data_IF_609629799855
#
_entry.id   IF_609629799855
#
_cell.length_a   1.000
_cell.length_b   1.000
_cell.length_c   1.000
_cell.angle_alpha   90.00
_cell.angle_beta   90.00
_cell.angle_gamma   90.00
#
_symmetry.space_group_name_H-M   'P 1'
#
loop_
_entity.id
_entity.type
_entity.pdbx_description
1 polymer ?
#
# COMPACT_ATOMS: atom_id res chain seq x y z
N UNK A 1 -34.65 -1.63 5.13
CA UNK A 1 -33.44 -2.23 4.56
C UNK A 1 -31.98 -2.18 5.08
N UNK A 2 -31.26 -2.60 5.41
CA UNK A 2 -29.87 -2.46 5.89
C UNK A 2 -29.21 -2.25 4.40
N UNK A 3 -28.57 -1.64 3.79
CA UNK A 3 -27.65 -1.55 2.72
C UNK A 3 -26.43 -2.18 2.48
N UNK A 4 -25.87 -3.25 1.60
CA UNK A 4 -25.03 -4.07 1.56
C UNK A 4 -24.07 -4.12 0.14
N UNK A 5 -22.78 -4.03 0.70
CA UNK A 5 -21.64 -3.25 0.00
C UNK A 5 -20.58 -4.93 -0.07
N UNK A 6 -20.60 -5.20 -1.43
CA UNK A 6 -19.46 -5.89 -1.87
C UNK A 6 -18.46 -5.41 -1.92
N UNK A 7 -16.72 -6.03 -0.93
CA UNK A 7 -15.68 -5.26 -1.78
C UNK A 7 -14.83 -6.48 -2.35
N UNK A 8 -14.40 -6.05 -3.37
CA UNK A 8 -13.92 -7.44 -4.08
C UNK A 8 -12.23 -6.61 -4.63
N UNK A 9 -11.20 -7.33 -3.65
CA UNK A 9 -9.41 -7.62 -3.46
C UNK A 9 -8.76 -8.74 -3.80
N UNK A 10 -8.01 -8.45 -3.99
CA UNK A 10 -7.06 -10.05 -3.96
C UNK A 10 -5.53 -9.42 -4.05
N UNK A 11 -4.40 -10.65 -3.46
CA UNK A 11 -3.08 -10.40 -4.03
C UNK A 11 -2.63 -9.70 -2.93
N UNK A 12 -2.38 -8.55 -3.03
CA UNK A 12 -0.62 -8.15 -1.81
C UNK A 12 -1.30 -7.14 -1.35
N UNK A 13 -0.70 -6.60 0.36
CA UNK A 13 -1.24 -6.19 1.09
C UNK A 13 -1.43 -4.54 0.66
N UNK A 14 -0.84 -3.92 -0.40
CA UNK A 14 -1.58 -2.64 -1.27
C UNK A 14 -2.80 -2.60 -1.72
N UNK A 15 -3.55 -3.55 -2.03
CA UNK A 15 -4.83 -3.54 -2.71
C UNK A 15 -5.83 -3.87 -1.33
N UNK A 16 -5.31 -5.13 0.00
CA UNK A 16 -6.44 -5.97 0.41
C UNK A 16 -6.67 -4.95 2.06
N UNK A 17 -5.52 -4.55 2.27
CA UNK A 17 -5.83 -3.33 3.29
C UNK A 17 -6.50 -2.46 3.04
N UNK A 18 -6.60 -1.00 2.37
CA UNK A 18 -7.48 -0.43 2.02
C UNK A 18 -8.69 -0.82 1.49
N UNK A 19 -8.81 -2.07 1.47
CA UNK A 19 -10.31 -2.73 1.46
C UNK A 19 -10.70 -2.97 2.84
N UNK A 20 -10.34 -3.86 3.45
CA UNK A 20 -10.38 -4.27 4.98
C UNK A 20 -10.47 -3.07 5.85
N UNK A 21 -9.88 -1.42 5.52
CA UNK A 21 -9.95 -0.23 6.05
C UNK A 21 -11.47 0.05 6.17
N UNK A 22 -11.83 0.19 4.71
CA UNK A 22 -13.27 1.05 4.12
C UNK A 22 -13.89 0.01 4.65
N UNK A 23 -14.21 -1.47 4.56
CA UNK A 23 -15.07 -2.70 4.99
C UNK A 23 -15.50 -2.06 6.58
N UNK A 24 -14.31 -2.01 7.69
CA UNK A 24 -14.84 -1.43 9.07
C UNK A 24 -15.77 -0.41 8.83
N UNK A 25 -14.89 0.42 8.34
CA UNK A 25 -15.76 2.39 8.58
C UNK A 25 -17.37 1.61 7.97
N UNK A 26 -17.36 1.49 6.58
CA UNK A 26 -19.11 1.31 6.74
C UNK A 26 -19.85 -0.17 7.70
N UNK A 27 -19.04 -1.00 7.90
CA UNK A 27 -19.74 -1.69 9.01
C UNK A 27 -19.98 -1.30 10.45
N UNK A 28 -18.89 -0.34 10.82
CA UNK A 28 -19.21 0.48 11.64
C UNK A 28 -20.60 1.78 12.07
N UNK A 29 -20.31 1.92 10.61
CA UNK A 29 -21.66 2.72 10.10
C UNK A 29 -23.48 2.15 9.99
N UNK A 30 -23.21 0.98 10.39
CA UNK A 30 -24.04 0.06 9.94
C UNK A 30 -24.58 -0.72 8.45
N UNK A 31 -23.38 -0.50 7.89
CA UNK A 31 -23.91 -1.46 6.46
C UNK A 31 -23.57 -3.09 6.69
N UNK A 32 -23.82 -3.60 6.03
CA UNK A 32 -23.57 -4.97 5.52
C UNK A 32 -22.83 -5.32 4.76
N UNK A 33 -21.20 -5.61 4.97
CA UNK A 33 -20.02 -5.51 4.19
C UNK A 33 -19.78 -7.28 4.52
N UNK A 34 -19.40 -7.18 2.81
CA UNK A 34 -19.23 -8.64 2.52
C UNK A 34 -17.75 -8.69 1.80
N UNK A 35 -16.33 -9.54 1.99
CA UNK A 35 -15.21 -9.63 0.75
C UNK A 35 -15.38 -10.72 -0.25
N UNK A 36 -14.68 -10.19 -1.29
CA UNK A 36 -14.51 -11.66 -2.27
C UNK A 36 -13.27 -11.40 -2.47
N UNK A 37 -12.30 -12.40 -2.19
CA UNK A 37 -10.75 -11.91 -2.76
C UNK A 37 -10.16 -13.58 -2.86
N UNK A 38 -8.74 -13.62 -2.79
CA UNK A 38 -8.01 -15.14 -3.37
C UNK A 38 -7.49 -15.47 -1.99
N UNK A 39 -7.11 -16.68 -2.19
CA UNK A 39 -6.77 -17.63 -1.18
C UNK A 39 -5.75 -16.82 -0.35
N UNK A 40 -4.66 -15.63 -0.68
CA UNK A 40 -3.77 -14.80 -0.08
C UNK A 40 -4.41 -13.82 0.27
N UNK A 41 -5.79 -13.20 0.25
CA UNK A 41 -6.16 -11.98 0.29
C UNK A 41 -6.78 -12.66 2.02
N UNK A 42 -7.63 -13.84 1.68
CA UNK A 42 -8.21 -14.16 2.44
C UNK A 42 -7.08 -14.76 3.95
N UNK A 43 -5.91 -15.10 3.48
CA UNK A 43 -5.25 -15.04 5.13
C UNK A 43 -5.12 -14.06 6.18
N UNK A 44 -5.43 -12.50 5.47
CA UNK A 44 -5.12 -11.57 6.18
C UNK A 44 -6.67 -10.86 6.48
N UNK A 45 -7.93 -11.96 6.25
CA UNK A 45 -8.50 -11.44 6.68
C UNK A 45 -9.17 -12.27 7.83
N UNK A 46 -8.44 -13.13 7.74
CA UNK A 46 -8.90 -14.57 9.00
C UNK A 46 -9.13 -13.73 10.24
N UNK A 47 -8.12 -12.94 10.38
CA UNK A 47 -8.15 -11.87 11.91
C UNK A 47 -9.45 -11.15 11.59
N UNK A 48 -10.74 -11.14 11.62
CA UNK A 48 -11.54 -10.18 11.35
C UNK A 48 -12.79 -11.27 11.70
N UNK A 49 -13.05 -12.37 12.24
CA UNK A 49 -14.25 -13.17 12.52
C UNK A 49 -15.64 -12.36 12.12
N UNK A 50 -15.88 -10.73 12.15
CA UNK A 50 -17.24 -10.15 11.82
C UNK A 50 -17.10 -10.05 10.36
N UNK A 51 -16.44 -10.42 9.38
CA UNK A 51 -16.76 -9.82 8.04
C UNK A 51 -16.68 -11.61 7.33
N UNK A 52 -17.78 -11.62 6.68
CA UNK A 52 -18.08 -12.72 5.88
C UNK A 52 -17.49 -12.26 4.58
N UNK A 53 -16.45 -13.72 4.12
CA UNK A 53 -15.72 -13.71 3.07
C UNK A 53 -15.99 -14.86 2.21
N UNK A 54 -15.93 -14.54 0.61
CA UNK A 54 -15.91 -15.65 -0.32
C UNK A 54 -13.85 -15.60 -1.16
N UNK A 55 -14.08 -16.74 -1.35
CA UNK A 55 -12.59 -16.93 -1.69
C UNK A 55 -12.77 -17.53 -3.21
N UNK A 56 -12.04 -16.96 -3.96
CA UNK A 56 -12.26 -17.12 -5.58
C UNK A 56 -10.88 -17.62 -6.32
N UNK A 57 -10.38 -18.84 -7.03
CA UNK A 57 -9.43 -19.02 -7.52
C UNK A 57 -8.97 -18.22 -8.61
N UNK A 58 -8.40 -17.75 -8.61
CA UNK A 58 -8.38 -16.40 -9.57
C UNK A 58 -6.26 -16.10 -10.32
N UNK A 59 -6.16 -16.45 -11.18
CA UNK A 59 -4.45 -16.84 -12.04
C UNK A 59 -4.55 -15.47 -13.05
N UNK A 60 -3.50 -15.08 -12.62
CA UNK A 60 -2.82 -13.90 -14.33
C UNK A 60 -2.33 -15.30 -15.07
N UNK A 61 -3.08 -14.54 -16.51
CA UNK A 61 -2.53 -14.96 -17.67
C UNK A 61 -1.60 -14.87 -18.54
N UNK A 62 -0.97 -13.86 -17.21
CA UNK A 62 0.44 -12.86 -18.17
C UNK A 62 1.67 -13.89 -17.60
N UNK A 63 2.80 -13.86 -18.62
CA UNK A 63 4.34 -14.05 -18.64
C UNK A 63 3.77 -16.00 -18.29
N UNK A 64 2.89 -16.67 -18.88
CA UNK A 64 2.35 -18.33 -19.00
C UNK A 64 2.93 -18.50 -20.09
N UNK A 65 3.03 -19.77 -20.61
CA UNK A 65 2.96 -20.56 -21.68
C UNK A 65 1.70 -20.63 -22.20
N UNK A 66 1.54 -21.12 -23.50
CA UNK A 66 0.54 -21.73 -24.06
C UNK A 66 -1.01 -22.48 -23.15
N UNK A 67 0.18 -23.38 -23.18
CA UNK A 67 -1.06 -24.46 -22.11
C UNK A 67 -1.39 -23.15 -20.81
N UNK A 68 -1.27 -22.72 -19.91
CA UNK A 68 -0.86 -22.03 -18.67
C UNK A 68 -1.96 -20.99 -18.59
N UNK A 69 -1.95 -20.13 -20.11
CA UNK A 69 -2.51 -19.39 -20.30
C UNK A 69 -4.16 -19.83 -20.33
N UNK A 70 -4.68 -20.74 -21.35
CA UNK A 70 -5.56 -21.26 -21.29
C UNK A 70 -6.00 -21.44 -19.78
N UNK A 71 -5.93 -22.54 -19.24
CA UNK A 71 -5.99 -22.53 -17.78
C UNK A 71 -6.36 -21.49 -16.89
N UNK A 72 -5.54 -19.74 -16.93
CA UNK A 72 -6.10 -19.82 -16.66
C UNK A 72 -7.40 -18.22 -16.45
N UNK A 73 -7.65 -18.61 -18.12
CA UNK A 73 -9.05 -18.35 -18.86
C UNK A 73 -9.84 -18.86 -18.31
N UNK A 74 -9.82 -20.28 -18.07
CA UNK A 74 -10.75 -21.35 -17.42
C UNK A 74 -11.19 -20.58 -16.06
N UNK A 75 -9.91 -20.93 -15.54
CA UNK A 75 -10.26 -20.53 -13.78
C UNK A 75 -10.61 -18.54 -13.56
N UNK A 76 -10.65 -17.86 -14.74
CA UNK A 76 -10.95 -16.38 -14.72
C UNK A 76 -12.94 -17.04 -15.18
N UNK A 77 -13.13 -17.58 -15.65
CA UNK A 77 -14.58 -17.87 -16.71
C UNK A 77 -15.03 -18.73 -15.52
N UNK A 78 -14.10 -19.60 -14.50
CA UNK A 78 -15.18 -20.13 -13.26
C UNK A 78 -15.63 -19.07 -12.41
N UNK A 79 -14.38 -18.15 -12.25
CA UNK A 79 -14.43 -17.49 -10.82
C UNK A 79 -15.85 -16.52 -11.26
N UNK A 80 -15.56 -16.01 -12.98
CA UNK A 80 -17.19 -15.01 -12.94
C UNK A 80 -18.52 -15.96 -12.38
N UNK A 81 -18.71 -17.41 -13.43
CA UNK A 81 -19.61 -17.81 -12.66
C UNK A 81 -19.99 -17.55 -11.07
N UNK A 82 -19.34 -18.20 -10.78
CA UNK A 82 -19.09 -18.27 -9.05
C UNK A 82 -19.59 -16.70 -8.54
N UNK A 83 -18.99 -15.68 -8.78
CA UNK A 83 -19.32 -14.51 -8.77
C UNK A 83 -20.89 -14.32 -9.06
N UNK A 84 -21.35 -14.60 -10.13
CA UNK A 84 -22.72 -14.78 -10.35
C UNK A 84 -23.59 -15.09 -9.06
N UNK A 85 -23.16 -16.29 -8.60
CA UNK A 85 -24.12 -16.70 -7.97
C UNK A 85 -23.72 -16.22 -6.37
N UNK A 86 -22.48 -15.63 -5.92
CA UNK A 86 -22.20 -15.01 -4.91
C UNK A 86 -23.64 -13.51 -4.94
N UNK A 87 -23.40 -12.81 -6.03
CA UNK A 87 -24.05 -11.45 -6.05
C UNK A 87 -25.38 -11.97 -6.16
N UNK A 88 -26.23 -12.88 -6.92
CA UNK A 88 -27.16 -13.78 -6.89
C UNK A 88 -27.95 -13.71 -4.89
N UNK A 89 -26.91 -14.30 -4.78
CA UNK A 89 -27.32 -15.22 -3.13
C UNK A 89 -27.41 -13.76 -2.21
N UNK A 90 -26.11 -12.74 -2.09
CA UNK A 90 -25.93 -11.56 -1.39
C UNK A 90 -26.88 -10.45 -1.49
N UNK A 91 -27.53 -10.73 -3.13
CA UNK A 91 -28.23 -8.87 -3.42
C UNK A 91 -27.36 -7.60 -3.09
N UNK A 92 -26.49 -7.71 -3.01
CA UNK A 92 -25.88 -6.30 -2.46
C UNK A 92 -26.21 -4.86 -3.34
N UNK A 93 -26.22 -4.10 -2.57
CA UNK A 93 -26.54 -2.61 -3.77
C UNK A 93 -25.62 -2.34 -3.84
N UNK A 94 -24.28 -2.51 -4.21
CA UNK A 94 -23.17 -1.61 -4.57
C UNK A 94 -21.90 -2.72 -4.82
N UNK A 95 -21.12 -2.82 -5.88
CA UNK A 95 -19.74 -3.59 -5.72
C UNK A 95 -18.66 -2.77 -5.79
N UNK A 96 -17.45 -2.60 -5.23
CA UNK A 96 -16.33 -1.61 -4.87
C UNK A 96 -15.38 -2.73 -5.24
N UNK A 97 -14.66 -2.63 -6.21
CA UNK A 97 -12.91 -3.18 -6.61
C UNK A 97 -12.16 -2.42 -6.51
N UNK A 98 -11.39 -2.98 -6.18
CA UNK A 98 -10.03 -2.20 -5.07
C UNK A 98 -8.91 -2.87 -6.18
N UNK A 99 -8.62 -3.35 -7.14
CA UNK A 99 -8.14 -3.63 -8.30
C UNK A 99 -7.60 -5.25 -7.87
N UNK A 100 -6.33 -5.96 -8.75
CA UNK A 100 -5.80 -7.23 -9.09
C UNK A 100 -7.03 -7.61 -9.62
N UNK A 101 -6.69 -9.36 -9.88
CA UNK A 101 -7.24 -10.12 -10.59
C UNK A 101 -8.18 -10.37 -10.29
N UNK A 102 -8.66 -11.11 -8.96
CA UNK A 102 -9.70 -10.94 -8.34
C UNK A 102 -11.29 -10.37 -8.35
N UNK A 103 -10.32 -9.21 -8.23
CA UNK A 103 -11.77 -7.50 -8.77
C UNK A 103 -12.37 -8.23 -9.69
N UNK A 104 -11.51 -8.72 -11.10
CA UNK A 104 -12.27 -8.26 -12.04
C UNK A 104 -13.66 -9.41 -12.12
N UNK A 105 -13.79 -10.68 -12.33
CA UNK A 105 -15.01 -11.74 -12.13
C UNK A 105 -15.72 -10.94 -11.43
N UNK A 106 -15.90 -10.57 -10.17
CA UNK A 106 -16.68 -10.01 -9.50
C UNK A 106 -17.48 -8.54 -10.04
N UNK A 107 -16.48 -8.11 -10.53
CA UNK A 107 -16.89 -6.38 -10.87
C UNK A 107 -17.76 -6.91 -12.41
N UNK A 108 -17.14 -8.09 -13.31
CA UNK A 108 -17.49 -8.13 -14.11
C UNK A 108 -19.32 -8.75 -14.39
N UNK A 109 -19.21 -9.64 -13.14
CA UNK A 109 -20.09 -9.96 -12.73
C UNK A 109 -21.46 -8.93 -12.84
N UNK A 110 -21.16 -8.19 -11.76
CA UNK A 110 -22.01 -6.83 -11.35
C UNK A 110 -22.51 -6.16 -12.63
N UNK A 111 -22.13 -6.02 -13.53
CA UNK A 111 -22.48 -5.96 -15.10
C UNK A 111 -24.02 -6.50 -15.21
N UNK A 112 -23.60 -7.77 -15.10
CA UNK A 112 -24.54 -8.42 -15.88
C UNK A 112 -25.98 -8.45 -15.05
N UNK A 113 -26.11 -7.59 -13.46
CA UNK A 113 -26.83 -7.76 -12.90
C UNK A 113 -27.31 -5.72 -13.14
N UNK A 114 -26.71 -5.69 -13.52
CA UNK A 114 -27.11 -3.43 -13.17
C UNK A 114 -26.68 -3.44 -12.38
N UNK A 115 -25.50 -3.72 -11.56
CA UNK A 115 -25.45 -3.64 -9.89
C UNK A 115 -24.27 -2.18 -10.37
N UNK A 116 -24.28 -1.35 -9.36
CA UNK A 116 -23.01 -0.14 -10.01
C UNK A 116 -21.84 -0.74 -9.16
N UNK A 117 -21.09 -0.64 -9.64
CA UNK A 117 -19.59 -0.34 -10.13
C UNK A 117 -18.98 0.77 -9.54
N UNK A 118 -18.02 0.85 -8.27
CA UNK A 118 -17.32 1.94 -7.91
C UNK A 118 -15.53 0.73 -8.16
N UNK A 119 -14.53 1.33 -8.36
CA UNK A 119 -13.12 1.21 -8.66
C UNK A 119 -12.58 2.12 -7.73
N UNK A 120 -11.44 1.96 -6.97
CA UNK A 120 -10.48 2.22 -6.35
C UNK A 120 -8.97 2.12 -6.93
N UNK A 121 -8.22 3.09 -7.22
CA UNK A 121 -6.97 3.08 -7.48
C UNK A 121 -6.01 3.55 -6.35
N UNK A 122 -4.93 3.11 -5.58
CA UNK A 122 -3.83 3.16 -5.09
C UNK A 122 -2.93 3.47 -5.10
N UNK A 123 -2.41 3.34 -6.14
CA UNK A 123 -1.07 3.54 -7.08
C UNK A 123 -1.10 4.69 -8.11
N UNK A 124 -0.10 5.43 -8.78
CA UNK A 124 -0.27 6.52 -9.24
C UNK A 124 0.01 6.21 -10.84
N UNK A 125 -0.65 4.53 -11.33
CA UNK A 125 -1.42 4.49 -12.22
C UNK A 125 -2.19 3.29 -12.48
N UNK A 126 -3.21 3.45 -13.09
CA UNK A 126 -4.65 3.00 -13.55
C UNK A 126 -3.72 1.21 -13.79
N UNK A 127 -4.20 0.10 -12.55
CA UNK A 127 -3.59 -0.74 -12.58
C UNK A 127 -4.52 -1.47 -14.22
N UNK A 128 -3.94 -2.40 -14.08
CA UNK A 128 -4.56 -4.04 -15.48
C UNK A 128 -6.18 -3.96 -15.32
N UNK A 129 -5.91 -4.40 -14.39
CA UNK A 129 -7.93 -5.03 -13.91
C UNK A 129 -8.70 -3.50 -13.71
N UNK A 130 -8.24 -2.35 -12.86
CA UNK A 130 -9.34 -1.15 -13.16
C UNK A 130 -8.97 -0.66 -14.38
N UNK A 131 -8.18 -0.67 -15.00
CA UNK A 131 -8.22 -0.36 -16.65
C UNK A 131 -8.84 -0.72 -17.48
N UNK A 132 -9.71 -2.20 -17.32
CA UNK A 132 -10.95 -2.59 -18.06
C UNK A 132 -11.97 -2.71 -17.47
N UNK A 133 -12.11 -2.64 -15.87
CA UNK A 133 -13.31 -2.23 -14.90
C UNK A 133 -13.77 -0.61 -15.58
N UNK A 134 -12.95 0.40 -15.71
CA UNK A 134 -12.86 1.42 -16.04
C UNK A 134 -14.53 1.82 -16.89
N UNK A 135 -14.36 1.02 -17.76
CA UNK A 135 -15.63 0.88 -19.01
C UNK A 135 -16.68 1.02 -18.44
N UNK A 136 -17.29 0.01 -17.26
CA UNK A 136 -18.18 -0.36 -16.78
C UNK A 136 -18.44 0.49 -15.58
N UNK A 137 -17.70 0.78 -14.91
CA UNK A 137 -17.63 1.61 -13.25
C UNK A 137 -18.57 2.87 -13.31
N UNK A 138 -18.97 3.10 -12.60
CA UNK A 138 -19.82 4.08 -12.26
C UNK A 138 -19.52 5.70 -11.59
N UNK A 139 -18.58 5.24 -10.61
CA UNK A 139 -17.48 5.93 -10.22
C UNK A 139 -15.91 5.42 -10.45
N UNK A 140 -15.06 5.83 -10.56
CA UNK A 140 -13.23 5.56 -10.19
C UNK A 140 -12.49 6.65 -9.54
N UNK A 141 -12.54 5.72 -7.94
CA UNK A 141 -12.18 7.12 -6.98
C UNK A 141 -10.53 6.39 -7.36
N UNK A 142 -9.82 7.33 -7.03
CA UNK A 142 -7.99 7.53 -7.06
C UNK A 142 -7.69 8.24 -5.37
N UNK A 143 -6.50 7.51 -5.23
CA UNK A 143 -5.70 7.93 -4.56
C UNK A 143 -5.42 9.52 -4.06
N UNK A 144 -4.55 9.48 -5.48
CA UNK A 144 -3.87 10.72 -6.27
C UNK A 144 -4.34 10.70 -8.07
N UNK A 145 -4.86 11.89 -8.19
CA UNK A 145 -4.70 12.57 -9.50
C UNK A 145 -3.90 11.66 -10.33
N UNK A 146 -3.79 10.82 -11.22
CA UNK A 146 -3.23 10.21 -11.81
C UNK A 146 -3.13 10.93 -13.27
N UNK A 147 -2.02 11.32 -13.88
CA UNK A 147 -1.60 12.38 -15.26
C UNK A 147 -1.21 11.68 -16.14
N UNK A 148 -0.27 10.22 -16.05
CA UNK A 148 0.26 9.59 -16.99
C UNK A 148 -0.82 8.63 -17.60
N UNK A 149 -0.96 8.09 -18.58
CA UNK A 149 -1.64 7.47 -19.35
C UNK A 149 -3.07 7.14 -19.25
N UNK A 150 -3.86 7.88 -18.40
CA UNK A 150 -5.50 8.19 -17.38
C UNK A 150 -5.95 8.46 -19.12
N UNK A 151 -7.63 7.15 -19.04
CA UNK A 151 -7.66 8.13 -20.15
C UNK A 151 -8.78 8.92 -20.17
N UNK A 152 -8.66 9.93 -20.63
CA UNK A 152 -9.33 11.26 -20.82
C UNK A 152 -11.09 11.27 -20.45
N UNK A 153 -11.56 10.21 -21.26
CA UNK A 153 -12.84 9.84 -21.42
C UNK A 153 -13.66 9.52 -20.41
N UNK A 154 -12.82 8.96 -19.06
CA UNK A 154 -13.13 9.03 -17.84
C UNK A 154 -13.09 9.79 -16.74
N UNK A 155 -12.81 10.89 -17.34
CA UNK A 155 -12.63 12.09 -16.66
C UNK A 155 -13.96 12.32 -15.71
N UNK A 156 -15.27 12.76 -16.14
CA UNK A 156 -16.45 12.94 -15.30
C UNK A 156 -16.73 12.37 -14.36
N UNK A 157 -16.25 10.85 -14.25
CA UNK A 157 -16.28 10.28 -13.26
C UNK A 157 -15.24 9.56 -12.47
N UNK A 158 -14.28 10.03 -12.35
CA UNK A 158 -12.98 10.09 -11.61
C UNK A 158 -12.59 11.57 -10.90
N UNK A 159 -12.84 10.47 -9.36
CA UNK A 159 -12.49 11.92 -8.01
C UNK A 159 -11.53 11.36 -7.59
N UNK A 160 -10.49 12.16 -7.49
CA UNK A 160 -9.83 12.20 -6.20
C UNK A 160 -9.99 11.79 -4.27
N UNK A 161 -10.01 11.02 -3.88
CA UNK A 161 -10.23 10.93 -2.89
C UNK A 161 -9.05 10.66 -1.63
N UNK A 162 -8.33 10.19 -1.67
CA UNK A 162 -7.33 9.92 -1.04
C UNK A 162 -6.69 9.01 -0.70
N UNK A 163 -5.87 8.79 -0.01
CA UNK A 163 -5.61 7.02 0.40
C UNK A 163 -6.10 6.39 1.53
N UNK A 164 -6.53 5.30 1.48
CA UNK A 164 -7.34 4.61 2.46
C UNK A 164 -6.53 4.10 3.34
N UNK A 165 -6.25 4.84 4.65
CA UNK A 165 -5.66 4.74 5.65
C UNK A 165 -6.32 3.74 6.87
N UNK A 166 -5.64 3.25 7.82
CA UNK A 166 -6.27 2.87 9.12
C UNK A 166 -6.63 3.95 10.02
N UNK A 167 -7.78 3.52 10.42
CA UNK A 167 -7.99 4.79 11.40
C UNK A 167 -7.44 5.44 12.20
N UNK A 168 -6.31 4.17 13.29
CA UNK A 168 -5.82 4.58 13.60
C UNK A 168 -4.61 5.65 13.76
N UNK A 169 -4.11 5.13 12.18
CA UNK A 169 -3.10 6.22 11.85
C UNK A 169 -3.56 7.72 11.64
N UNK A 170 -5.14 7.58 10.94
CA UNK A 170 -5.52 8.89 10.38
C UNK A 170 -6.01 9.69 12.12
N UNK A 171 -5.77 8.97 12.65
CA UNK A 171 -6.49 10.11 14.09
C UNK A 171 -5.49 10.18 15.13
N UNK A 172 -4.23 9.75 14.57
CA UNK A 172 -2.58 10.08 15.03
C UNK A 172 -2.42 11.42 14.76
N UNK A 173 -2.60 12.42 15.96
CA UNK A 173 -2.45 13.84 16.00
C UNK A 173 -0.76 13.90 15.29
N UNK A 174 -0.83 14.69 13.93
CA UNK A 174 0.33 14.76 13.59
C UNK A 174 1.79 16.38 14.52
N UNK A 175 0.91 16.32 15.04
CA UNK A 175 1.80 17.09 16.37
C UNK A 175 3.13 15.97 16.60
N UNK A 176 3.83 15.56 15.99
CA UNK A 176 4.76 15.29 16.51
C UNK A 176 5.60 15.54 17.18
N UNK A 177 5.50 15.52 18.45
CA UNK A 177 6.59 16.03 19.90
C UNK A 177 7.94 16.02 19.39
N UNK A 178 7.84 17.07 19.53
CA UNK A 178 10.15 17.00 18.93
C UNK A 178 10.75 16.36 20.41
N UNK A 179 11.01 15.03 20.51
CA UNK A 179 11.23 13.81 21.63
C UNK A 179 12.95 14.60 21.11
N UNK A 180 12.86 15.10 21.75
CA UNK A 180 14.67 14.95 22.07
C UNK A 180 15.37 13.55 22.21
N UNK A 181 15.37 12.46 21.38
CA UNK A 181 15.73 11.53 21.16
C UNK A 181 17.54 11.22 21.11
N UNK A 182 18.01 10.81 22.41
CA UNK A 182 19.02 10.85 22.31
C UNK A 182 20.43 10.08 21.27
N UNK A 183 19.03 9.02 20.23
CA UNK A 183 19.64 8.12 19.56
C UNK A 183 18.66 8.51 17.92
N UNK A 184 19.37 8.78 17.13
CA UNK A 184 18.98 8.83 15.68
C UNK A 184 18.42 7.38 15.52
N UNK A 185 16.94 7.63 15.15
CA UNK A 185 16.24 6.09 14.52
C UNK A 185 15.70 6.03 12.91
N UNK A 186 16.77 4.56 12.49
CA UNK A 186 16.21 4.50 11.26
C UNK A 186 15.39 3.41 11.33
N UNK A 187 14.22 3.44 9.97
CA UNK A 187 13.66 2.50 9.90
C UNK A 187 13.35 1.64 8.59
N UNK A 188 13.70 0.37 8.80
CA UNK A 188 13.70 -0.09 6.86
C UNK A 188 12.96 -1.00 6.43
N UNK A 189 11.82 -0.68 5.67
CA UNK A 189 10.88 -1.14 5.75
C UNK A 189 10.93 -2.59 3.72
N UNK A 190 10.86 -3.24 4.23
CA UNK A 190 11.04 -4.12 2.45
C UNK A 190 9.90 -4.60 1.33
N UNK A 191 8.77 -3.95 2.14
CA UNK A 191 7.08 -3.80 1.94
C UNK A 191 6.46 -5.67 2.42
N UNK A 192 5.51 -6.22 2.11
CA UNK A 192 4.90 -7.44 2.28
C UNK A 192 5.46 -8.46 2.11
N UNK A 193 6.56 -8.92 1.34
CA UNK A 193 6.98 -9.79 1.09
C UNK A 193 8.62 -9.51 1.58
N UNK A 194 8.91 -8.84 2.02
CA UNK A 194 10.60 -8.31 2.45
C UNK A 194 11.29 -7.87 1.09
N UNK A 195 12.60 -7.36 1.23
CA UNK A 195 13.24 -6.46 0.31
C UNK A 195 15.02 -7.30 0.77
N UNK A 196 15.22 -8.92 0.37
CA UNK A 196 16.46 -9.08 0.58
C UNK A 196 17.64 -7.98 0.25
N UNK A 197 17.86 -7.05 -0.59
CA UNK A 197 18.83 -6.03 -0.49
C UNK A 197 18.93 -5.54 0.37
N UNK A 198 17.72 -4.92 1.20
CA UNK A 198 17.77 -4.03 2.01
C UNK A 198 19.19 -4.36 3.14
N UNK A 199 18.58 -6.53 3.34
CA UNK A 199 19.40 -7.04 4.48
C UNK A 199 21.15 -7.26 4.72
N UNK A 200 21.36 -6.90 3.05
CA UNK A 200 22.47 -6.80 2.12
C UNK A 200 23.24 -5.50 2.01
N UNK A 201 22.65 -4.48 2.23
CA UNK A 201 23.19 -2.95 2.07
C UNK A 201 23.33 -2.29 3.35
N UNK A 202 22.39 -2.35 3.94
CA UNK A 202 21.67 -1.23 5.00
C UNK A 202 22.50 -1.51 6.04
N UNK A 203 23.03 -2.79 6.78
CA UNK A 203 23.85 -3.25 7.71
C UNK A 203 25.02 -2.55 8.01
N UNK A 204 26.30 -2.55 6.79
CA UNK A 204 27.57 -1.84 6.57
C UNK A 204 27.62 -0.46 6.44
N UNK A 205 26.21 0.36 5.82
CA UNK A 205 25.92 1.70 5.90
C UNK A 205 25.75 2.13 7.66
N UNK A 206 24.98 1.52 7.90
CA UNK A 206 24.41 1.71 9.44
C UNK A 206 26.02 1.64 10.37
N UNK A 207 26.07 1.11 10.24
CA UNK A 207 28.04 0.82 11.09
C UNK A 207 28.79 2.36 10.78
N UNK A 208 29.18 2.05 9.23
CA UNK A 208 29.74 3.39 9.24
C UNK A 208 29.24 4.49 9.38
N UNK A 209 27.85 4.79 9.26
CA UNK A 209 27.40 6.18 10.42
C UNK A 209 27.61 6.23 11.35
N UNK A 210 27.79 5.02 12.46
CA UNK A 210 27.78 5.00 13.92
C UNK A 210 29.40 5.72 13.94
N UNK A 211 30.28 5.10 12.83
CA UNK A 211 31.46 5.35 12.96
C UNK A 211 31.78 7.14 13.32
N UNK A 212 30.77 7.45 12.31
CA UNK A 212 31.03 9.19 12.17
C UNK A 212 30.53 9.79 13.62
N UNK A 213 30.34 9.02 14.54
CA UNK A 213 29.99 9.48 16.09
C UNK A 213 28.25 9.51 16.15
N UNK A 214 27.82 8.95 15.23
CA UNK A 214 26.36 9.43 15.78
C UNK A 214 26.04 8.05 16.58
N UNK A 215 24.63 8.75 17.73
CA UNK A 215 24.16 7.51 18.33
C UNK A 215 23.02 6.98 17.62
N UNK A 216 22.56 5.48 17.42
CA UNK A 216 21.86 4.87 16.24
C UNK A 216 21.02 3.56 16.57
N UNK A 217 19.87 3.97 16.34
CA UNK A 217 19.17 2.91 16.55
C UNK A 217 18.47 2.68 15.46
N UNK A 218 18.62 1.16 14.72
CA UNK A 218 17.45 0.47 13.37
C UNK A 218 16.60 -0.56 14.31
N UNK A 219 15.42 -0.12 13.20
CA UNK A 219 14.01 -1.27 12.81
C UNK A 219 14.19 -1.34 12.17
N UNK A 220 14.14 -2.63 11.59
CA UNK A 220 14.65 -3.63 10.08
C UNK A 220 13.94 -4.14 10.10
N UNK A 221 12.96 -4.68 8.85
CA UNK A 221 12.35 -6.04 8.52
C UNK A 221 13.05 -6.35 7.66
N UNK A 222 12.81 -7.39 7.66
CA UNK A 222 14.21 -8.28 6.48
C UNK A 222 13.19 -9.93 6.68
N UNK A 223 13.96 -10.69 5.39
CA UNK A 223 13.28 -11.54 5.14
C UNK A 223 13.88 -12.65 6.37
N UNK A 224 13.04 -14.26 6.14
CA UNK A 224 13.53 -14.90 7.48
C UNK A 224 15.10 -15.32 8.02
N UNK A 225 15.67 -16.23 6.25
CA UNK A 225 16.77 -16.42 6.20
C UNK A 225 18.24 -15.16 6.53
N UNK A 226 17.60 -14.17 6.99
CA UNK A 226 18.60 -12.96 6.72
C UNK A 226 18.67 -12.92 8.36
N UNK A 227 17.38 -13.12 9.11
CA UNK A 227 17.17 -12.69 9.86
C UNK A 227 18.31 -12.90 11.02
N UNK A 228 18.53 -13.82 11.65
CA UNK A 228 20.07 -14.06 12.32
C UNK A 228 21.09 -13.14 12.20
N UNK A 229 21.68 -13.22 10.48
CA UNK A 229 23.16 -12.45 10.30
C UNK A 229 22.69 -11.18 10.59
N UNK A 230 21.37 -10.89 10.34
CA UNK A 230 21.06 -8.93 10.56
C UNK A 230 21.24 -8.97 11.95
N UNK A 231 20.80 -9.95 12.97
CA UNK A 231 20.82 -9.41 14.72
C UNK A 231 22.19 -9.27 14.94
N UNK A 232 22.86 -10.67 14.56
CA UNK A 232 24.49 -10.48 14.71
C UNK A 232 25.45 -9.83 14.32
N UNK A 233 25.10 -9.26 13.13
CA UNK A 233 25.59 -8.33 12.64
C UNK A 233 25.91 -6.66 13.50
N UNK A 234 24.50 -6.47 13.86
CA UNK A 234 24.26 -5.17 15.01
C UNK A 234 25.14 -5.50 16.51
N UNK A 235 24.54 -6.76 16.98
CA UNK A 235 25.15 -6.70 18.13
C UNK A 235 27.15 -6.43 18.95
N UNK A 236 27.43 -7.40 17.03
CA UNK A 236 29.01 -7.31 17.11
C UNK A 236 29.74 -5.91 16.78
N UNK A 237 28.50 -4.85 16.49
CA UNK A 237 28.99 -3.37 16.30
C UNK A 237 28.52 -2.58 17.40
N UNK A 238 27.64 -3.22 17.98
CA UNK A 238 26.84 -2.67 19.64
C UNK A 238 25.91 -1.40 19.17
N UNK A 239 25.19 -1.91 17.82
CA UNK A 239 24.19 -0.97 17.59
C UNK A 239 22.50 -1.24 17.91
N UNK A 240 22.38 -0.16 18.53
CA UNK A 240 20.57 -0.66 19.35
C UNK A 240 19.44 -1.13 17.92
N UNK A 241 18.95 -2.65 18.24
CA UNK A 241 18.33 -2.84 16.78
C UNK A 241 17.00 -3.75 17.16
N UNK A 242 16.03 -3.60 16.53
CA UNK A 242 15.12 -4.50 16.33
C UNK A 242 14.89 -4.75 15.01
N UNK A 243 14.80 -6.03 14.61
CA UNK A 243 14.62 -7.17 13.74
C UNK A 243 13.57 -7.59 13.62
N UNK A 244 13.12 -7.74 12.13
CA UNK A 244 11.66 -8.29 12.70
C UNK A 244 10.76 -9.08 10.92
N UNK A 245 10.36 -9.92 10.65
CA UNK A 245 9.26 -10.10 9.28
C UNK A 245 8.22 -9.62 9.66
N UNK A 246 7.49 -9.82 10.47
CA UNK A 246 5.72 -8.84 10.31
C UNK A 246 5.95 -7.95 11.33
N UNK A 247 5.57 -7.11 11.38
CA UNK A 247 4.45 -6.76 13.06
C UNK A 247 3.40 -6.23 13.00
N UNK A 248 2.63 -6.23 13.76
CA UNK A 248 1.42 -5.76 13.85
C UNK A 248 0.90 -4.19 14.02
N UNK A 249 2.34 -3.81 14.72
CA UNK A 249 2.27 -2.37 15.08
C UNK A 249 2.94 -1.95 14.82
N UNK A 250 3.13 -1.93 13.45
CA UNK A 250 3.88 -1.07 12.44
C UNK A 250 3.84 0.52 12.34
N UNK A 251 2.40 1.03 12.97
CA UNK A 251 2.36 2.04 12.93
C UNK A 251 3.32 2.95 14.03
N UNK A 252 3.58 2.15 15.61
CA UNK A 252 4.30 2.48 16.50
C UNK A 252 5.83 2.61 15.72
N UNK A 253 6.14 1.68 15.03
CA UNK A 253 7.67 1.70 14.59
C UNK A 253 8.06 2.63 13.78
N UNK A 254 6.61 3.29 12.85
CA UNK A 254 7.18 4.76 12.20
C UNK A 254 7.23 5.86 12.33
N UNK A 255 6.44 5.95 13.74
CA UNK A 255 6.35 7.09 14.56
C UNK A 255 7.43 7.05 15.18
N UNK A 256 8.29 6.14 16.14
CA UNK A 256 9.29 5.66 16.26
C UNK A 256 10.63 6.13 15.53
N UNK A 257 11.02 6.85 14.52
CA UNK A 257 11.72 6.29 13.44
C UNK A 257 11.93 8.57 13.07
N UNK A 258 13.16 8.77 12.81
CA UNK A 258 13.77 9.86 12.45
C UNK A 258 13.35 9.83 11.00
N UNK A 259 13.83 8.63 10.02
CA UNK A 259 14.33 8.37 8.41
C UNK A 259 14.07 6.84 8.40
N UNK A 260 12.88 6.53 7.52
CA UNK A 260 12.93 5.71 6.74
C UNK A 260 13.59 4.83 5.60
N UNK A 261 14.19 3.90 5.44
CA UNK A 261 14.16 3.41 3.80
C UNK A 261 13.46 2.32 3.81
N UNK A 262 12.91 2.28 2.29
CA UNK A 262 11.32 1.62 2.13
C UNK A 262 11.35 1.63 0.70
N UNK A 263 10.60 0.34 0.12
CA UNK A 263 9.90 0.46 -0.64
C UNK A 263 8.62 1.09 -1.08
N UNK A 264 8.49 0.89 -2.34
CA UNK A 264 7.43 2.19 -2.78
C UNK A 264 5.76 2.07 -2.97
N UNK A 265 5.10 0.89 -1.84
CA UNK A 265 3.97 0.23 -2.35
C UNK A 265 3.11 1.67 -1.79
N UNK A 266 2.28 1.87 -2.53
CA UNK A 266 0.93 2.95 -2.34
C UNK A 266 1.08 3.34 -1.10
N UNK A 267 0.39 1.98 -0.15
CA UNK A 267 -0.28 2.05 1.44
C UNK A 267 0.80 2.52 2.22
N UNK A 268 2.25 1.79 2.05
CA UNK A 268 3.37 2.40 3.01
C UNK A 268 3.86 3.71 2.80
N UNK A 269 4.29 4.10 1.42
CA UNK A 269 4.47 5.57 1.03
C UNK A 269 3.53 6.50 1.39
N UNK A 270 1.99 5.91 1.33
CA UNK A 270 1.09 7.33 2.24
C UNK A 270 0.69 7.10 3.80
N UNK A 271 0.93 6.24 4.17
CA UNK A 271 1.57 6.05 6.21
C UNK A 271 2.59 6.67 6.26
N UNK A 272 3.37 6.88 5.43
CA UNK A 272 4.83 7.64 6.34
C UNK A 272 4.67 8.77 5.78
N UNK A 273 3.79 9.38 4.54
CA UNK A 273 3.32 10.90 4.10
C UNK A 273 2.63 11.70 5.39
N UNK A 274 1.55 11.03 5.51
CA UNK A 274 0.48 10.98 6.73
C UNK A 274 1.20 11.61 8.33
N UNK A 275 2.47 9.89 8.46
CA UNK A 275 3.17 10.75 10.17
C UNK A 275 4.11 11.46 9.73
N UNK A 276 4.25 12.13 8.39
CA UNK A 276 5.24 13.10 8.56
C UNK A 276 6.18 12.04 8.70
N UNK A 277 6.15 11.04 8.62
CA UNK A 277 7.98 10.40 8.48
C UNK A 277 8.71 10.63 7.49
N UNK A 278 10.05 11.13 7.19
CA UNK A 278 10.86 11.10 5.86
C UNK A 278 11.47 10.38 5.83
N UNK A 279 11.72 10.04 4.35
CA UNK A 279 12.06 8.61 3.75
C UNK A 279 13.02 8.88 2.35
N UNK A 280 13.86 7.70 2.15
CA UNK A 280 14.58 7.43 1.32
C UNK A 280 13.67 5.97 0.56
N UNK A 281 13.10 6.54 -0.56
CA UNK A 281 12.55 5.52 -1.59
C UNK A 281 13.36 4.72 -2.66
N UNK A 282 13.24 3.24 -1.89
CA UNK A 282 13.93 2.26 -3.36
C UNK A 282 13.08 1.25 -3.63
N UNK A 283 12.22 2.37 -5.21
CA UNK A 283 11.13 1.28 -6.03
C UNK A 283 12.01 0.09 -6.32
N UNK A 284 10.67 -0.85 -6.15
CA UNK A 284 11.34 -1.99 -6.62
C UNK A 284 11.45 -2.29 -8.40
N UNK A 285 12.26 -2.20 -9.34
CA UNK A 285 12.06 -2.45 -10.53
C UNK A 285 11.24 -3.23 -11.22
N UNK A 286 11.21 -4.85 -10.77
CA UNK A 286 10.39 -5.38 -10.95
C UNK A 286 8.51 -5.84 -10.68
N UNK A 287 8.49 -4.21 -10.47
CA UNK A 287 6.87 -4.00 -10.07
C UNK A 287 6.22 -3.77 -11.07
N UNK A 288 4.74 -4.30 -11.06
CA UNK A 288 4.40 -4.67 -12.41
C UNK A 288 3.62 -3.06 -12.69
N UNK A 289 3.95 -3.08 -14.15
CA UNK A 289 3.66 -1.40 -15.15
C UNK A 289 4.47 -0.16 -13.95
N UNK A 290 5.42 -0.74 -13.48
CA UNK A 290 6.31 -0.04 -12.60
C UNK A 290 5.99 0.70 -11.38
N UNK A 291 4.77 0.14 -11.17
CA UNK A 291 3.91 1.53 -10.31
C UNK A 291 4.75 1.95 -8.87
N UNK A 292 5.29 1.48 -8.28
CA UNK A 292 6.56 1.58 -7.07
C UNK A 292 7.39 2.68 -7.93
N UNK A 293 8.40 3.16 -8.85
CA UNK A 293 8.43 3.96 -9.74
C UNK A 293 7.77 5.12 -9.53
N UNK A 294 6.60 5.24 -10.28
CA UNK A 294 6.08 6.05 -10.64
C UNK A 294 5.07 6.54 -9.21
N UNK A 295 4.85 5.58 -8.30
CA UNK A 295 4.74 5.97 -6.74
C UNK A 295 5.59 6.50 -6.11
N UNK A 296 6.87 6.61 -6.05
CA UNK A 296 8.07 7.23 -5.50
C UNK A 296 8.71 8.49 -6.44
N UNK A 297 8.70 8.33 -7.81
CA UNK A 297 8.66 9.99 -8.54
C UNK A 297 7.62 10.95 -8.02
N UNK A 298 6.14 10.97 -7.74
CA UNK A 298 4.96 11.50 -7.45
C UNK A 298 5.58 12.50 -6.07
N UNK A 299 5.87 11.30 -4.71
CA UNK A 299 6.00 12.02 -3.76
C UNK A 299 7.72 12.40 -3.96
N UNK A 300 8.58 12.51 -4.57
CA UNK A 300 9.89 13.24 -4.92
C UNK A 300 9.11 14.67 -5.48
N UNK A 301 8.61 14.53 -6.35
CA UNK A 301 8.18 15.73 -7.57
C UNK A 301 7.57 16.54 -6.09
N UNK A 302 6.87 16.15 -5.17
CA UNK A 302 6.35 16.92 -4.02
C UNK A 302 7.28 17.48 -3.00
N UNK A 303 8.53 17.02 -2.69
CA UNK A 303 9.59 17.07 -2.32
C UNK A 303 9.04 16.72 -0.88
N UNK A 304 8.36 15.07 -0.79
CA UNK A 304 8.02 14.52 0.47
C UNK A 304 9.16 13.39 0.80
N UNK A 305 9.69 13.13 -0.07
CA UNK A 305 10.98 12.17 -0.14
C UNK A 305 12.33 12.60 -0.96
N UNK A 306 13.03 11.53 -0.66
CA UNK A 306 14.49 10.96 -1.61
C UNK A 306 14.15 9.64 -2.33
N UNK A 307 14.81 10.01 -3.86
CA UNK A 307 14.96 8.36 -4.03
C UNK A 307 16.29 7.93 -5.08
N UNK A 308 16.21 6.71 -4.36
CA UNK A 308 17.27 6.21 -5.08
C UNK A 308 16.93 4.76 -5.65
N UNK A 309 16.73 4.39 -6.96
CA UNK A 309 16.56 3.54 -7.76
C UNK A 309 17.43 2.62 -7.84
N UNK A 310 16.78 1.45 -7.31
CA UNK A 310 17.72 -0.22 -7.27
C UNK A 310 18.59 0.14 -8.09
N UNK A 311 19.22 0.19 -8.65
CA UNK A 311 20.32 0.18 -9.76
C UNK A 311 21.56 0.97 -9.30
N UNK A 312 21.25 2.05 -8.66
CA UNK A 312 21.88 3.00 -8.02
C UNK A 312 21.83 2.64 -6.63
N UNK A 313 21.25 1.63 -5.68
CA UNK A 313 20.93 1.48 -4.24
C UNK A 313 22.39 0.68 -3.65
N UNK A 314 23.44 1.41 -3.62
CA UNK A 314 24.67 0.95 -3.37
C UNK A 314 25.32 1.90 -1.77
N UNK A 315 26.58 1.12 -1.40
CA UNK A 315 27.04 1.67 0.24
C UNK A 315 27.34 3.12 -0.16
N UNK A 316 27.64 3.43 -0.99
CA UNK A 316 28.27 4.91 -1.37
C UNK A 316 27.30 6.08 -1.49
N UNK A 317 26.23 5.60 -2.48
CA UNK A 317 25.05 6.48 -2.71
C UNK A 317 23.89 6.20 -1.38
N UNK A 318 23.99 5.71 -0.76
CA UNK A 318 23.19 5.54 0.84
C UNK A 318 23.82 6.02 1.74
N UNK A 319 25.13 5.73 1.80
CA UNK A 319 25.84 6.81 2.81
C UNK A 319 26.27 8.11 2.54
N UNK A 320 25.85 8.57 1.22
CA UNK A 320 26.23 10.22 0.82
C UNK A 320 24.95 10.61 1.46
N UNK A 321 23.66 10.10 0.92
CA UNK A 321 22.95 10.63 0.95
C UNK A 321 22.28 10.72 2.78
N UNK A 322 22.49 9.53 3.60
CA UNK A 322 22.45 10.11 4.52
C UNK A 322 22.88 10.80 5.68
N UNK A 323 24.61 10.62 5.32
CA UNK A 323 25.45 12.09 5.76
C UNK A 323 25.11 13.03 5.65
N UNK A 324 24.91 13.28 4.10
CA UNK A 324 23.86 14.99 3.74
C UNK A 324 22.47 15.06 4.52
N UNK A 325 21.76 14.10 4.97
CA UNK A 325 20.52 14.74 5.22
C UNK A 325 20.99 14.58 7.30
N UNK A 326 21.37 13.82 7.70
CA UNK A 326 22.02 13.72 9.26
C UNK A 326 22.59 15.40 9.43
N UNK A 327 23.97 15.86 8.60
CA UNK A 327 24.44 17.04 9.27
C UNK A 327 23.35 18.34 8.53
N UNK A 328 22.35 18.00 7.78
CA UNK A 328 21.57 19.25 7.84
C UNK A 328 20.07 18.68 8.11
N UNK A 329 19.56 19.52 9.51
CA UNK A 329 18.14 18.96 10.61
C UNK A 329 17.25 19.92 9.41
N UNK A 330 17.40 20.94 8.92
CA UNK A 330 16.68 21.59 7.79
C UNK A 330 16.06 20.34 6.97
N UNK A 331 16.34 20.01 6.51
CA UNK A 331 16.01 18.70 5.35
C UNK A 331 15.21 17.72 5.65
N UNK A 332 15.10 17.48 6.83
CA UNK A 332 14.03 16.76 7.38
C UNK A 332 12.99 17.30 7.62
N UNK A 333 12.98 18.75 8.19
CA UNK A 333 12.17 19.69 8.62
C UNK A 333 11.27 20.02 7.42
N UNK A 334 11.71 20.53 6.31
CA UNK A 334 11.12 20.51 4.88
C UNK A 334 10.40 19.60 4.54
N UNK A 335 11.04 18.61 4.22
CA UNK A 335 10.26 17.40 3.98
C UNK A 335 9.18 16.96 4.84
N UNK A 336 8.77 17.32 5.90
CA UNK A 336 7.97 17.33 7.29
C UNK A 336 6.64 18.05 6.40
N UNK A 337 7.52 18.99 6.45
CA UNK A 337 6.23 20.19 5.73
C UNK A 337 5.43 20.22 4.66
N UNK A 338 6.30 19.21 3.30
CA UNK A 338 5.88 18.88 2.16
C UNK A 338 5.31 18.13 2.45
N UNK A 339 5.55 16.93 3.28
CA UNK A 339 4.26 15.67 3.65
C UNK A 339 2.74 16.73 4.24
N UNK A 340 2.80 17.62 5.14
CA UNK A 340 1.74 18.01 5.39
C UNK A 340 0.64 18.69 4.44
N UNK A 341 1.65 19.29 3.53
CA UNK A 341 0.85 19.79 2.88
C UNK A 341 0.24 18.93 2.17
N UNK A 342 0.77 17.69 1.23
CA UNK A 342 0.51 17.08 0.61
C UNK A 342 -0.28 15.51 1.10
N UNK A 343 -0.61 15.38 2.50
CA UNK A 343 -1.57 14.88 3.10
C UNK A 343 -3.19 14.77 2.63
N UNK A 344 -3.64 14.01 2.71
CA UNK A 344 -5.26 13.55 1.79
C UNK A 344 -6.24 13.63 3.16
N UNK A 345 -6.85 14.89 3.29
CA UNK A 345 -7.86 14.90 4.60
C UNK A 345 -9.59 14.66 3.91
N UNK A 346 -10.54 14.03 4.75
CA UNK A 346 -11.53 13.50 4.71
C UNK A 346 -11.75 12.55 4.11
N UNK A 347 -10.92 11.62 3.63
CA UNK A 347 -11.11 10.82 2.78
C UNK A 347 -12.09 9.85 2.58
N UNK A 348 -12.44 9.05 4.11
CA UNK A 348 -13.73 8.52 3.89
C UNK A 348 -15.02 8.73 3.70
N UNK A 349 -15.33 10.30 4.35
CA UNK A 349 -16.20 10.82 4.21
C UNK A 349 -16.03 11.04 2.41
N UNK A 350 -15.67 11.72 1.62
CA UNK A 350 -15.56 11.65 0.31
C UNK A 350 -15.85 10.50 -0.19
N UNK A 351 -15.52 9.43 0.24
CA UNK A 351 -15.96 7.66 -0.49
C UNK A 351 -17.47 8.04 0.21
N UNK A 352 -17.49 8.43 1.42
CA UNK A 352 -19.29 7.86 1.48
C UNK A 352 -20.43 8.56 0.83
N UNK A 353 -19.93 10.00 0.20
CA UNK A 353 -20.59 10.77 -0.73
C UNK A 353 -20.37 10.09 -2.26
N UNK A 354 -19.70 9.55 -2.31
CA UNK A 354 -19.15 8.84 -3.32
C UNK A 354 -20.22 7.97 -3.90
N UNK A 355 -20.63 6.87 -2.33
CA UNK A 355 -21.28 5.52 -1.95
C UNK A 355 -23.12 6.34 -2.35
N UNK A 356 -23.04 7.07 -1.41
CA UNK A 356 -24.30 7.74 -1.01
C UNK A 356 -25.47 8.29 -2.23
N UNK A 357 -24.43 8.65 -3.38
CA UNK A 357 -25.11 8.79 -4.58
C UNK A 357 -25.39 8.10 -5.79
N UNK A 358 -25.13 6.57 -5.34
CA UNK A 358 -25.29 5.67 -6.38
C UNK A 358 -26.50 4.84 -5.73
N UNK A 359 -25.83 4.56 -4.15
CA UNK A 359 -27.10 3.52 -3.56
C UNK A 359 -28.34 4.57 -2.56
#
# INVERSE_FOLDING_TARGET
MTKKIIFSTGGTGGHIFPAINLMKHFFDKGYEVLLVTDTRGNNFIKNYSEFKSYVLKVETPINKNFLKKILSFLLIFYSIIKSIIILKKEKPNVVFGFGGYVSFPVSFASKLFNLPLIIYENNMILGRANKYLSLFSKKILLAKKITENFPKKYNDKTFEVGPILDKNIINYSTSRKNINRENFSFLVLGGSQGAEIFGKIVPPIIKMVKTQGYKIKIIQQCIVNQKSSIVDFYEKNNIENYIFEFDKNILKLILSSDLAITRCGASTTAELVHTCTPFIAVPYPYSMDNHQYLNAKYYESKGCCWVIEQNNFNSTSLFNLIMEIMKDKRKLENIRENMKKNDSKNVYTKIEKAIKEII
#
